data_IF_502809360141
#
_entry.id   IF_502809360141
#
_cell.length_a   1.000
_cell.length_b   1.000
_cell.length_c   1.000
_cell.angle_alpha   90.00
_cell.angle_beta   90.00
_cell.angle_gamma   90.00
#
_symmetry.space_group_name_H-M   'P 1'
#
loop_
_entity.id
_entity.type
_entity.pdbx_description
1 polymer ?
#
# COMPACT_ATOMS: atom_id res chain seq x y z
N UNK A 1 15.06 6.32 5.93
CA UNK A 1 14.19 5.12 5.57
C UNK A 1 13.52 4.69 6.43
N UNK A 2 14.25 3.10 6.93
CA UNK A 2 13.54 2.00 7.17
C UNK A 2 12.81 2.47 8.65
N UNK A 3 13.71 3.48 9.60
CA UNK A 3 12.73 3.96 10.74
C UNK A 3 11.30 4.23 11.10
N UNK A 4 11.50 5.41 9.54
CA UNK A 4 10.30 6.19 8.92
C UNK A 4 9.40 4.79 8.91
N UNK A 5 9.78 3.54 8.08
CA UNK A 5 8.72 3.03 7.58
C UNK A 5 7.98 2.14 8.58
N UNK A 6 9.03 1.76 9.35
CA UNK A 6 8.64 0.99 10.47
C UNK A 6 7.46 1.89 11.55
N UNK A 7 7.82 3.23 11.67
CA UNK A 7 6.89 4.21 12.44
C UNK A 7 5.64 4.69 11.98
N UNK A 8 5.94 3.93 10.03
CA UNK A 8 4.49 4.49 9.76
C UNK A 8 3.66 3.35 9.72
N UNK A 9 4.32 2.12 9.71
CA UNK A 9 3.76 0.68 9.56
C UNK A 9 3.08 0.50 11.04
N UNK A 10 3.21 1.26 12.14
CA UNK A 10 3.30 1.23 13.60
C UNK A 10 1.79 1.51 13.87
N UNK A 11 1.99 3.39 13.39
CA UNK A 11 0.58 3.96 13.26
C UNK A 11 -0.24 3.18 12.52
N UNK A 12 0.07 2.86 10.81
CA UNK A 12 -1.34 2.16 10.36
C UNK A 12 -2.15 1.06 11.64
N UNK A 13 -1.21 0.37 11.92
CA UNK A 13 -1.69 -1.03 12.76
C UNK A 13 -2.29 -0.10 13.57
N UNK A 14 -1.55 1.24 14.75
CA UNK A 14 -2.57 1.18 16.20
C UNK A 14 -3.62 2.08 14.93
N UNK A 15 -4.43 3.06 14.04
CA UNK A 15 -5.09 2.98 13.79
C UNK A 15 -6.38 2.06 13.31
N UNK A 16 -5.55 0.71 12.68
CA UNK A 16 -6.37 -0.57 12.36
C UNK A 16 -6.84 -1.24 13.57
N UNK A 17 -5.84 -0.78 14.92
CA UNK A 17 -6.64 -1.44 16.17
C UNK A 17 -7.72 -0.86 16.58
N UNK A 18 -8.01 0.79 16.60
CA UNK A 18 -8.47 1.43 16.84
C UNK A 18 -10.16 0.98 16.19
N UNK A 19 -9.73 0.84 15.03
CA UNK A 19 -10.80 0.76 14.04
C UNK A 19 -11.48 -0.91 13.88
N UNK A 20 -10.89 -1.38 14.53
CA UNK A 20 -11.09 -2.95 14.70
C UNK A 20 -11.40 -3.96 13.79
N UNK A 21 -10.54 -3.19 12.56
CA UNK A 21 -9.93 -4.08 11.35
C UNK A 21 -9.58 -5.26 11.19
N UNK A 22 -10.84 -5.89 10.06
CA UNK A 22 -10.83 -7.76 10.07
C UNK A 22 -12.05 -7.66 11.09
N UNK A 23 -12.83 -6.84 11.88
CA UNK A 23 -13.45 -7.32 13.32
C UNK A 23 -12.82 -7.79 14.31
N UNK A 24 -11.58 -8.17 14.48
CA UNK A 24 -10.94 -8.55 15.56
C UNK A 24 -9.55 -7.53 15.72
N UNK A 25 -9.30 -6.78 15.22
CA UNK A 25 -7.72 -5.81 15.17
C UNK A 25 -7.76 -5.24 16.75
N UNK A 26 -9.06 -4.85 17.32
CA UNK A 26 -9.31 -4.37 18.84
C UNK A 26 -8.24 -5.15 19.85
N UNK A 27 -8.11 -6.79 19.40
CA UNK A 27 -7.84 -7.34 20.47
C UNK A 27 -6.18 -6.75 21.54
N UNK A 28 -5.49 -7.08 20.00
CA UNK A 28 -3.96 -6.37 20.76
C UNK A 28 -3.09 -6.05 19.57
N UNK A 29 -2.34 -5.18 19.98
CA UNK A 29 -1.34 -4.53 18.49
C UNK A 29 -1.18 -5.45 17.75
N UNK A 30 -0.85 -6.68 18.45
CA UNK A 30 -0.10 -7.99 17.75
C UNK A 30 -1.62 -8.62 16.53
N UNK A 31 -2.63 -8.39 16.96
CA UNK A 31 -4.33 -8.75 15.95
C UNK A 31 -3.85 -7.21 14.96
N UNK A 32 -3.68 -6.68 15.61
CA UNK A 32 -3.64 -5.41 14.72
C UNK A 32 -2.97 -5.57 13.41
N UNK A 33 -1.24 -5.63 13.89
CA UNK A 33 -0.41 -6.12 13.04
C UNK A 33 -0.96 -7.13 11.78
N UNK A 34 -1.44 -8.67 12.39
CA UNK A 34 -2.03 -9.45 11.92
C UNK A 34 -3.10 -9.18 10.65
N UNK A 35 -3.71 -8.21 11.46
CA UNK A 35 -4.83 -7.65 10.33
C UNK A 35 -4.24 -6.80 9.09
N UNK A 36 -3.44 -5.84 8.92
CA UNK A 36 -2.80 -5.09 8.03
C UNK A 36 -1.97 -6.58 6.73
N UNK A 37 -1.72 -7.46 7.30
CA UNK A 37 -0.98 -8.49 6.55
C UNK A 37 -2.40 -9.69 5.81
N UNK A 38 -3.40 -9.57 6.02
CA UNK A 38 -4.78 -10.07 5.30
C UNK A 38 -5.46 -9.55 4.57
N UNK A 39 -5.50 -9.72 3.21
CA UNK A 39 -6.29 -9.55 2.25
C UNK A 39 -6.85 -7.81 1.91
N UNK A 40 -6.13 -6.92 2.23
CA UNK A 40 -6.09 -5.64 2.03
C UNK A 40 -6.49 -5.39 0.88
N UNK A 41 -7.04 -4.21 0.64
CA UNK A 41 -6.96 -3.23 -0.26
C UNK A 41 -5.81 -2.26 -0.59
N UNK A 42 -5.17 -2.04 -1.59
CA UNK A 42 -4.25 -1.24 -1.91
C UNK A 42 -4.11 0.21 -1.91
N UNK A 43 -5.30 0.33 -1.22
CA UNK A 43 -5.87 1.95 -0.98
C UNK A 43 -5.97 2.11 0.87
N UNK A 44 -5.93 1.09 1.78
CA UNK A 44 -6.36 0.50 2.87
C UNK A 44 -5.10 1.49 3.72
N UNK A 45 -4.02 0.97 3.50
CA UNK A 45 -2.65 1.25 4.50
C UNK A 45 -2.56 2.92 3.98
N UNK A 46 -3.02 3.57 2.75
CA UNK A 46 -2.44 4.88 2.27
C UNK A 46 -3.96 5.36 3.32
N UNK A 47 -5.27 5.23 3.48
CA UNK A 47 -6.01 5.61 3.91
C UNK A 47 -5.66 5.54 5.40
N UNK A 48 -5.18 4.76 6.12
CA UNK A 48 -4.80 5.04 7.91
C UNK A 48 -3.89 5.68 8.17
N UNK A 49 -3.06 5.61 7.07
CA UNK A 49 -2.42 7.22 7.19
C UNK A 49 -2.74 8.60 6.89
N UNK A 50 -3.69 8.72 6.68
CA UNK A 50 -4.45 10.12 6.35
C UNK A 50 -4.07 10.73 4.76
N UNK A 51 -3.34 9.69 3.86
CA UNK A 51 -2.85 10.03 3.05
C UNK A 51 -3.92 10.24 1.54
N UNK A 52 -5.02 9.49 1.85
CA UNK A 52 -6.11 9.65 0.50
C UNK A 52 -6.23 10.52 -0.14
N UNK A 53 -6.02 11.80 0.32
CA UNK A 53 -6.18 13.22 -0.92
C UNK A 53 -4.93 13.32 -1.70
N UNK A 54 -4.07 12.39 -1.29
CA UNK A 54 -2.78 12.61 -2.15
C UNK A 54 -2.43 11.20 -3.29
N UNK A 55 -3.37 10.73 -3.02
CA UNK A 55 -3.61 9.58 -4.32
C UNK A 55 -4.75 9.40 -4.75
N UNK A 56 -4.51 8.95 -6.12
CA UNK A 56 -5.91 9.01 -6.94
C UNK A 56 -5.69 7.86 -7.41
N UNK A 57 -7.23 7.07 -7.74
CA UNK A 57 -7.51 5.22 -8.09
C UNK A 57 -6.94 5.50 -9.83
N UNK A 58 -6.42 4.46 -10.38
CA UNK A 58 -6.01 4.96 -12.07
C UNK A 58 -5.84 3.47 -12.01
N UNK A 59 -5.76 3.08 -14.26
CA UNK A 59 -5.10 1.98 -14.15
C UNK A 59 -3.35 1.89 -13.93
N UNK A 60 -3.35 0.74 -14.19
CA UNK A 60 -1.52 0.18 -14.38
C UNK A 60 -0.76 1.27 -15.56
N UNK A 61 -1.35 1.37 -16.60
CA UNK A 61 -0.90 2.20 -17.52
C UNK A 61 -0.67 3.51 -17.35
N UNK A 62 -1.37 3.99 -16.73
CA UNK A 62 -0.14 5.40 -16.27
C UNK A 62 0.85 5.23 -14.95
N UNK A 63 1.19 4.36 -14.39
CA UNK A 63 2.40 3.98 -14.03
C UNK A 63 2.80 3.56 -14.90
N UNK A 64 2.98 3.02 -16.24
CA UNK A 64 3.99 2.17 -16.92
C UNK A 64 4.39 3.53 -17.58
N UNK A 65 3.60 4.32 -17.97
CA UNK A 65 3.85 5.96 -18.16
C UNK A 65 4.50 6.74 -17.62
N UNK A 66 5.19 6.48 -16.26
CA UNK A 66 5.82 6.98 -15.29
C UNK A 66 5.34 7.72 -14.09
N UNK A 67 3.74 7.83 -14.26
CA UNK A 67 3.30 8.06 -12.99
C UNK A 67 3.38 7.45 -11.69
N UNK A 68 4.04 7.73 -10.70
CA UNK A 68 4.52 7.05 -9.57
C UNK A 68 3.33 6.60 -8.58
N UNK A 69 3.37 5.36 -7.97
CA UNK A 69 2.17 5.02 -7.43
C UNK A 69 2.28 3.78 -6.69
N UNK A 70 1.31 3.14 -6.32
CA UNK A 70 1.30 2.22 -5.92
C UNK A 70 0.16 1.30 -6.69
N UNK A 71 0.30 -0.95 -6.88
CA UNK A 71 -0.50 -1.32 -7.29
C UNK A 71 -0.48 -2.71 -6.75
N UNK A 72 -1.37 -3.37 -6.70
CA UNK A 72 -1.48 -4.99 -6.33
C UNK A 72 -1.26 -5.56 -7.56
N UNK A 73 -0.50 -6.28 -7.52
CA UNK A 73 -0.15 -7.48 -8.64
C UNK A 73 0.17 -9.13 -7.82
N UNK A 74 0.32 -9.98 -8.23
CA UNK A 74 0.61 -11.36 -7.37
C UNK A 74 0.21 -11.75 -6.33
N UNK A 75 -0.65 -11.30 -5.61
CA UNK A 75 -0.87 -10.94 -4.40
C UNK A 75 -0.01 -10.24 -3.43
N UNK A 76 0.54 -8.94 -4.08
CA UNK A 76 1.37 -8.51 -3.21
C UNK A 76 1.21 -6.55 -3.95
N UNK A 77 1.32 -5.60 -2.86
CA UNK A 77 1.31 -4.30 -2.93
C UNK A 77 2.75 -3.93 -3.31
N UNK A 78 2.71 -3.45 -4.86
CA UNK A 78 4.27 -3.06 -4.80
C UNK A 78 4.05 -1.43 -5.57
N UNK A 79 4.87 -0.58 -5.46
CA UNK A 79 5.60 0.37 -5.71
C UNK A 79 6.13 0.72 -7.33
N UNK A 80 5.52 1.28 -7.86
CA UNK A 80 6.12 1.49 -9.08
C UNK A 80 6.46 3.04 -9.64
N UNK A 81 7.86 3.22 -9.77
CA UNK A 81 8.27 4.73 -10.10
C UNK A 81 9.56 4.29 -11.67
N UNK A 82 8.91 5.40 -12.13
CA UNK A 82 9.33 5.50 -13.62
C UNK A 82 9.02 4.33 -14.53
N UNK A 83 8.31 3.79 -14.28
CA UNK A 83 7.36 2.43 -15.27
C UNK A 83 7.95 1.20 -14.53
N UNK A 84 8.55 0.75 -13.73
CA UNK A 84 9.16 -0.21 -13.18
C UNK A 84 8.49 -0.51 -11.58
N UNK A 85 8.15 -1.66 -11.25
CA UNK A 85 7.94 -1.91 -10.10
C UNK A 85 8.75 -2.01 -9.07
N UNK A 86 9.08 -0.95 -8.43
CA UNK A 86 10.58 -1.47 -6.65
C UNK A 86 10.55 -2.83 -6.80
N UNK A 87 11.62 -3.42 -6.43
CA UNK A 87 12.15 -4.43 -5.97
C UNK A 87 13.10 -4.35 -5.00
N UNK A 88 12.73 -4.46 -3.81
CA UNK A 88 13.78 -3.72 -2.53
C UNK A 88 14.54 -3.05 -2.62
N UNK A 89 14.16 -1.87 -3.26
CA UNK A 89 14.95 -0.43 -3.94
C UNK A 89 15.90 -0.48 -5.27
N UNK A 90 15.63 -1.79 -5.27
CA UNK A 90 16.12 -1.50 -7.39
C UNK A 90 15.22 -2.12 -8.64
N UNK A 91 15.37 -1.48 -9.51
CA UNK A 91 14.35 -0.85 -10.31
C UNK A 91 14.27 -2.68 -10.97
N UNK A 92 12.67 -3.29 -10.95
CA UNK A 92 12.32 -4.43 -11.02
C UNK A 92 11.61 -4.55 -12.71
N UNK A 93 10.08 -5.32 -12.62
CA UNK A 93 9.94 -5.79 -14.00
C UNK A 93 8.68 -4.38 -14.11
N UNK A 94 8.50 -4.54 -15.26
CA UNK A 94 7.37 -3.58 -16.10
C UNK A 94 5.99 -4.50 -15.00
N UNK A 95 5.46 -3.62 -14.79
CA UNK A 95 3.97 -3.69 -13.86
C UNK A 95 2.90 -4.78 -15.35
N UNK A 96 1.81 -4.90 -14.91
CA UNK A 96 0.74 -6.00 -15.81
C UNK A 96 -0.26 -4.75 -15.73
N UNK A 97 -0.42 -4.35 -17.33
CA UNK A 97 -1.34 -3.09 -18.05
C UNK A 97 -2.45 -3.25 -17.12
N UNK A 98 -3.14 -5.03 -17.35
CA UNK A 98 -4.15 -4.86 -16.87
C UNK A 98 -4.94 -4.37 -15.21
N UNK A 99 -3.89 -4.31 -14.04
CA UNK A 99 -3.95 -4.04 -12.50
C UNK A 99 -4.59 -2.66 -12.40
N UNK A 100 -5.68 -2.56 -11.29
CA UNK A 100 -5.84 -1.27 -10.85
C UNK A 100 -4.96 -1.20 -9.65
N UNK A 101 -4.46 0.65 -10.11
CA UNK A 101 -3.54 1.04 -9.39
C UNK A 101 -3.98 2.43 -8.30
N UNK A 102 -3.42 2.80 -7.16
CA UNK A 102 -3.32 4.31 -6.93
C UNK A 102 -1.75 4.95 -7.51
N UNK A 103 -2.30 5.99 -8.36
CA UNK A 103 -1.18 7.15 -8.53
C UNK A 103 -1.26 7.90 -7.20
N UNK A 104 0.59 8.77 -7.51
CA UNK A 104 0.39 10.11 -6.45
C UNK A 104 -0.54 11.27 -7.25
N UNK A 105 -1.36 11.69 -6.93
CA UNK A 105 -1.84 13.58 -7.37
C UNK A 105 -0.50 14.24 -7.57
#
# INVERSE_FOLDING_TARGET
MLNEANFMYAVSAKRAQVENNNGYARQSFAAALNSLDSWEHTHEGLYRLGLSNYVQQTNAQDLINGAPGVMAQDNHVVTVLNGRKDNYGTPGYRPDPWMQALKLR
#
